data_IF_429320670743
#
_entry.id   IF_429320670743
#
_cell.length_a   1.000
_cell.length_b   1.000
_cell.length_c   1.000
_cell.angle_alpha   90.00
_cell.angle_beta   90.00
_cell.angle_gamma   90.00
#
_symmetry.space_group_name_H-M   'P 1'
#
loop_
_entity.id
_entity.type
_entity.pdbx_description
1 polymer ?
#
# COMPACT_ATOMS: atom_id res chain seq x y z
N UNK A 1 -31.90 -57.57 83.44
CA UNK A 1 -30.77 -57.67 83.04
C UNK A 1 -30.26 -56.68 82.26
N UNK A 2 -29.13 -56.13 82.85
CA UNK A 2 -28.38 -54.76 82.34
C UNK A 2 -27.67 -55.05 81.10
N UNK A 3 -27.71 -54.25 80.10
CA UNK A 3 -26.94 -52.38 80.56
C UNK A 3 -26.51 -52.06 78.76
N UNK A 4 -27.02 -50.92 78.36
CA UNK A 4 -26.14 -49.79 77.73
C UNK A 4 -25.26 -50.63 76.25
N UNK A 5 -25.31 -50.03 75.04
CA UNK A 5 -25.56 -48.38 74.62
C UNK A 5 -24.92 -48.08 73.44
N UNK A 6 -25.08 -47.22 72.32
CA UNK A 6 -24.46 -46.51 71.48
C UNK A 6 -23.68 -47.47 70.11
N UNK A 7 -23.78 -46.87 69.08
CA UNK A 7 -23.87 -45.59 68.07
C UNK A 7 -24.09 -45.67 66.90
N UNK A 8 -25.11 -45.44 66.38
CA UNK A 8 -24.89 -45.22 64.58
C UNK A 8 -23.50 -44.77 64.20
N UNK A 9 -23.11 -45.20 62.99
CA UNK A 9 -23.01 -44.83 61.48
C UNK A 9 -24.05 -45.00 60.52
N UNK A 10 -24.78 -44.24 59.59
CA UNK A 10 -25.31 -44.26 58.53
C UNK A 10 -24.27 -44.77 57.02
N UNK A 11 -24.34 -45.69 56.32
CA UNK A 11 -23.94 -45.34 55.27
C UNK A 11 -24.70 -45.18 54.18
N UNK A 12 -24.28 -44.20 53.45
CA UNK A 12 -24.83 -43.14 52.72
C UNK A 12 -24.45 -44.12 50.98
N UNK A 13 -25.37 -43.95 49.93
CA UNK A 13 -24.92 -44.58 48.64
C UNK A 13 -24.40 -43.73 47.53
N UNK A 14 -23.21 -43.99 47.10
CA UNK A 14 -22.91 -42.97 46.09
C UNK A 14 -23.74 -43.05 44.61
N UNK A 15 -24.92 -42.31 44.19
CA UNK A 15 -25.26 -42.13 42.86
C UNK A 15 -24.14 -41.68 42.01
N UNK A 16 -23.80 -42.46 41.00
CA UNK A 16 -23.17 -42.22 39.87
C UNK A 16 -23.97 -40.88 39.03
N UNK A 17 -23.37 -39.37 39.01
CA UNK A 17 -23.74 -38.46 38.56
C UNK A 17 -22.49 -38.73 37.04
N UNK A 18 -23.32 -38.92 35.98
CA UNK A 18 -22.68 -38.62 34.81
C UNK A 18 -22.72 -37.01 34.48
N UNK A 19 -21.66 -36.63 34.55
CA UNK A 19 -21.38 -35.07 33.90
C UNK A 19 -21.69 -34.66 32.37
N UNK A 20 -22.64 -33.95 32.15
CA UNK A 20 -22.88 -33.62 31.24
C UNK A 20 -21.63 -32.24 30.67
N UNK A 21 -20.88 -32.26 29.87
CA UNK A 21 -20.48 -30.81 30.12
C UNK A 21 -20.49 -30.36 29.28
N UNK A 22 -21.34 -29.67 29.13
CA UNK A 22 -22.22 -28.44 28.20
C UNK A 22 -20.47 -27.60 27.72
N UNK A 23 -20.15 -27.81 26.93
CA UNK A 23 -19.35 -26.60 25.85
C UNK A 23 -20.05 -25.84 25.53
N UNK A 24 -19.68 -24.22 26.25
CA UNK A 24 -20.22 -22.95 25.34
C UNK A 24 -18.98 -22.73 24.98
N UNK A 25 -19.43 -23.52 23.57
CA UNK A 25 -18.67 -22.60 22.53
C UNK A 25 -18.74 -21.02 22.31
N UNK A 26 -17.54 -20.56 22.84
CA UNK A 26 -17.42 -19.16 22.93
C UNK A 26 -17.19 -18.85 21.35
N UNK A 27 -18.66 -18.27 20.93
CA UNK A 27 -18.89 -17.77 19.82
C UNK A 27 -18.12 -16.69 19.86
N UNK A 28 -16.39 -16.72 19.38
CA UNK A 28 -15.65 -15.76 19.35
C UNK A 28 -16.77 -14.74 18.19
N UNK A 29 -17.26 -13.65 18.19
CA UNK A 29 -17.24 -12.38 16.99
C UNK A 29 -16.34 -12.87 15.88
N UNK A 30 -15.62 -13.54 14.89
CA UNK A 30 -14.62 -12.94 14.04
C UNK A 30 -15.38 -11.77 13.89
N UNK A 31 -14.45 -10.81 13.97
CA UNK A 31 -14.19 -9.49 13.33
C UNK A 31 -14.28 -9.86 11.98
N UNK A 32 -15.16 -9.74 11.23
CA UNK A 32 -14.77 -9.18 10.10
C UNK A 32 -14.03 -8.10 10.36
N UNK A 33 -12.24 -7.99 9.87
CA UNK A 33 -11.77 -7.00 9.49
C UNK A 33 -12.23 -6.23 8.71
N UNK A 34 -13.10 -5.28 9.04
CA UNK A 34 -13.58 -4.06 8.25
C UNK A 34 -12.62 -3.50 6.97
N UNK A 35 -12.36 -4.57 5.91
CA UNK A 35 -11.29 -4.07 4.99
C UNK A 35 -11.57 -2.72 4.38
N UNK A 36 -10.78 -1.83 4.76
CA UNK A 36 -11.11 -0.53 4.54
C UNK A 36 -11.07 0.30 3.07
N UNK A 37 -11.72 -0.07 2.61
CA UNK A 37 -12.33 0.47 1.14
C UNK A 37 -11.59 1.49 0.37
N UNK A 38 -10.28 1.68 0.55
CA UNK A 38 -9.08 3.05 0.10
C UNK A 38 -9.53 3.01 -1.63
N UNK A 39 -10.69 2.85 -2.05
CA UNK A 39 -10.90 2.19 -3.33
C UNK A 39 -11.33 4.12 -3.83
N UNK A 40 -10.87 4.60 -4.87
CA UNK A 40 -10.94 6.32 -5.61
C UNK A 40 -10.95 6.94 -4.44
N UNK A 41 -10.62 7.15 -2.96
CA UNK A 41 -10.56 7.94 -2.54
C UNK A 41 -9.27 9.23 -2.79
N UNK A 42 -10.11 10.36 -2.22
CA UNK A 42 -9.68 11.78 -2.49
C UNK A 42 -8.13 12.17 -1.57
N UNK A 43 -7.52 13.38 -2.09
CA UNK A 43 -6.59 13.65 -1.04
C UNK A 43 -7.52 14.35 0.11
N UNK A 44 -8.62 14.91 -0.15
CA UNK A 44 -9.11 15.79 0.47
C UNK A 44 -10.28 14.67 2.11
N UNK A 45 -10.25 13.33 1.09
CA UNK A 45 -10.86 12.46 1.94
C UNK A 45 -10.15 11.62 3.23
N UNK A 46 -8.66 11.68 2.58
CA UNK A 46 -7.37 11.64 3.72
C UNK A 46 -7.28 12.47 4.19
N UNK A 47 -7.55 13.22 4.72
CA UNK A 47 -7.01 14.80 4.98
C UNK A 47 -8.10 14.99 6.34
N UNK A 48 -9.55 14.80 5.90
CA UNK A 48 -9.97 14.85 7.17
C UNK A 48 -10.47 12.96 7.70
N UNK A 49 -9.97 12.25 7.52
CA UNK A 49 -10.12 11.28 8.17
C UNK A 49 -8.43 11.08 9.12
N UNK A 50 -7.74 11.86 8.83
CA UNK A 50 -6.48 12.14 9.63
C UNK A 50 -7.03 12.97 10.94
N UNK A 51 -7.79 14.43 10.57
CA UNK A 51 -7.81 15.19 11.24
C UNK A 51 -9.19 14.93 12.34
N UNK A 52 -10.18 13.96 11.88
CA UNK A 52 -11.05 13.47 13.16
C UNK A 52 -10.31 12.12 13.55
N UNK A 53 -9.09 11.54 13.45
CA UNK A 53 -8.89 10.31 13.98
C UNK A 53 -8.97 8.78 13.69
N UNK A 54 -9.88 8.81 12.37
CA UNK A 54 -10.82 7.59 11.58
C UNK A 54 -9.60 6.87 11.22
N UNK A 55 -7.98 7.36 10.66
CA UNK A 55 -7.33 6.34 9.93
C UNK A 55 -5.89 7.36 10.30
N UNK A 56 -4.92 6.63 10.38
CA UNK A 56 -3.22 6.98 10.30
C UNK A 56 -2.62 6.64 8.98
N UNK A 57 -1.60 7.84 8.70
CA UNK A 57 -1.03 7.66 7.84
C UNK A 57 -0.26 6.29 7.63
N UNK A 58 -0.08 5.60 8.47
CA UNK A 58 0.36 4.53 8.43
C UNK A 58 -0.73 3.64 8.06
N UNK A 59 -2.00 3.37 8.91
CA UNK A 59 -2.90 2.28 8.43
C UNK A 59 -3.43 2.45 6.56
N UNK A 60 -3.11 3.66 6.48
CA UNK A 60 -3.97 3.76 4.78
C UNK A 60 -2.59 3.47 4.06
N UNK A 61 -1.02 4.08 4.37
CA UNK A 61 0.28 3.57 3.27
C UNK A 61 0.68 1.89 4.08
N UNK A 62 -0.01 0.59 4.77
CA UNK A 62 0.16 -0.04 4.80
C UNK A 62 -0.81 -1.22 3.64
N UNK A 63 -2.60 -0.50 4.11
CA UNK A 63 -3.74 -0.84 3.20
C UNK A 63 -3.20 -0.74 1.66
N UNK A 64 -2.35 0.64 1.47
CA UNK A 64 -1.59 0.67 -0.15
C UNK A 64 -0.55 -0.19 -0.45
N UNK A 65 -0.06 -0.75 0.53
CA UNK A 65 1.14 -1.64 0.29
C UNK A 65 1.05 -3.40 0.27
N UNK A 66 0.02 -3.69 0.75
CA UNK A 66 -0.73 -4.76 0.98
C UNK A 66 -1.61 -4.97 -0.48
N UNK A 67 -2.38 -3.94 -1.09
CA UNK A 67 -3.09 -4.22 -2.72
C UNK A 67 -1.74 -3.98 -3.32
N UNK A 68 -0.78 -3.80 -3.26
CA UNK A 68 0.24 -3.59 -4.19
C UNK A 68 0.98 -4.94 -4.44
N UNK A 69 0.94 -6.03 -3.33
CA UNK A 69 1.38 -7.00 -2.97
C UNK A 69 0.70 -7.77 -3.70
N UNK A 70 -1.05 -8.13 -3.36
CA UNK A 70 -1.91 -8.52 -3.91
C UNK A 70 -2.02 -8.79 -5.42
N UNK A 71 -1.38 -7.46 -5.93
CA UNK A 71 -1.99 -7.55 -7.55
C UNK A 71 -0.73 -6.99 -8.40
N UNK A 72 0.18 -6.60 -7.94
CA UNK A 72 1.09 -6.05 -8.78
C UNK A 72 2.02 -6.98 -9.59
N UNK A 73 1.69 -8.26 -9.57
CA UNK A 73 2.41 -9.60 -10.09
C UNK A 73 1.28 -9.28 -11.45
N UNK A 74 -0.02 -8.81 -11.43
CA UNK A 74 -0.77 -8.79 -12.38
C UNK A 74 -0.88 -8.01 -13.70
N UNK A 75 -0.24 -6.61 -13.10
CA UNK A 75 0.07 -5.22 -13.62
C UNK A 75 1.25 -4.96 -14.17
N UNK A 76 2.24 -4.99 -13.47
CA UNK A 76 3.58 -4.68 -13.45
C UNK A 76 3.83 -3.18 -13.33
N UNK A 77 3.53 -2.37 -12.72
CA UNK A 77 3.22 -1.00 -12.70
C UNK A 77 4.87 -0.41 -11.99
N UNK A 78 5.39 -1.19 -11.30
CA UNK A 78 6.22 -0.60 -10.32
C UNK A 78 7.96 -1.15 -11.03
N UNK A 79 8.66 -0.31 -10.70
CA UNK A 79 10.07 -0.83 -11.04
C UNK A 79 10.62 -1.27 -9.41
N UNK A 80 10.46 -0.28 -8.35
CA UNK A 80 11.25 -0.54 -7.88
C UNK A 80 9.67 0.20 -6.06
N UNK A 81 9.50 -0.58 -5.34
CA UNK A 81 9.11 -0.11 -4.48
C UNK A 81 10.06 0.61 -2.67
N UNK A 82 9.25 1.83 -2.25
CA UNK A 82 9.77 2.16 -1.01
C UNK A 82 9.75 1.52 0.03
N UNK A 83 10.44 0.92 0.56
CA UNK A 83 10.77 0.25 1.44
C UNK A 83 10.90 0.94 2.82
N UNK A 84 10.73 2.00 2.77
CA UNK A 84 10.88 3.07 3.99
C UNK A 84 9.74 3.65 4.43
N UNK A 85 8.54 3.55 3.14
CA UNK A 85 7.20 4.24 3.06
C UNK A 85 6.47 3.97 4.22
N UNK A 86 6.76 3.08 4.99
CA UNK A 86 6.12 2.84 6.61
C UNK A 86 6.94 3.88 7.39
N UNK A 87 7.91 3.61 7.58
CA UNK A 87 8.53 4.72 8.74
C UNK A 87 8.36 6.46 8.18
N UNK A 88 8.23 6.51 6.87
CA UNK A 88 8.08 7.97 6.40
C UNK A 88 6.04 8.10 7.02
N UNK A 89 5.36 7.29 6.66
CA UNK A 89 4.02 7.15 7.15
C UNK A 89 4.45 7.70 8.55
N UNK A 90 5.15 6.81 9.68
CA UNK A 90 4.97 6.84 11.09
C UNK A 90 5.33 8.51 11.33
N UNK A 91 6.19 8.89 10.60
CA UNK A 91 6.75 10.60 11.02
C UNK A 91 5.48 11.60 10.26
N UNK A 92 5.04 11.02 9.80
CA UNK A 92 3.37 11.72 9.13
C UNK A 92 2.98 12.09 10.20
N UNK A 93 2.18 10.61 10.93
CA UNK A 93 1.07 10.63 11.79
C UNK A 93 1.96 11.73 12.75
N UNK A 94 3.03 11.41 13.63
CA UNK A 94 3.89 12.22 14.86
C UNK A 94 3.59 14.34 14.22
N UNK A 95 3.66 14.42 12.68
CA UNK A 95 3.67 15.90 12.52
C UNK A 95 2.11 15.97 12.49
N UNK A 96 1.23 15.09 12.01
CA UNK A 96 -0.38 15.62 12.36
C UNK A 96 -0.60 15.47 13.62
N UNK A 97 -0.22 14.73 14.36
CA UNK A 97 -0.54 15.35 15.80
C UNK A 97 -0.01 15.94 16.35
N UNK A 98 1.05 16.91 15.94
CA UNK A 98 1.40 18.37 16.48
C UNK A 98 1.01 19.17 16.09
N UNK A 99 0.00 18.99 14.55
CA UNK A 99 -0.03 20.50 13.94
C UNK A 99 0.68 21.06 13.27
N UNK A 100 1.54 19.92 13.06
CA UNK A 100 2.65 20.51 11.51
C UNK A 100 2.46 20.07 9.94
N UNK A 101 1.12 19.30 10.04
CA UNK A 101 0.96 19.13 8.41
C UNK A 101 0.87 19.58 7.54
N UNK A 102 1.74 19.35 6.58
CA UNK A 102 1.94 19.19 5.16
C UNK A 102 0.60 19.54 4.37
N UNK A 103 0.50 20.54 3.15
CA UNK A 103 -0.30 19.68 1.94
C UNK A 103 -0.83 18.56 1.72
N UNK A 104 0.32 17.89 1.91
CA UNK A 104 0.02 16.23 1.45
C UNK A 104 0.06 15.37 2.12
N UNK A 105 0.20 15.85 3.46
CA UNK A 105 0.66 14.97 4.48
C UNK A 105 0.02 13.67 4.92
N UNK A 106 1.18 12.68 4.69
CA UNK A 106 0.56 11.17 4.88
C UNK A 106 -0.16 10.77 3.58
N UNK A 107 -0.08 11.35 2.38
CA UNK A 107 -0.93 11.14 1.42
C UNK A 107 0.02 10.05 0.27
N UNK A 108 -0.15 8.95 -0.07
CA UNK A 108 0.40 8.30 -0.63
C UNK A 108 1.17 8.50 -2.31
N UNK A 109 1.91 8.43 -2.71
CA UNK A 109 1.92 9.30 -4.27
C UNK A 109 3.28 8.25 -5.06
N UNK A 110 3.15 8.25 -6.18
CA UNK A 110 4.01 7.15 -7.15
C UNK A 110 4.92 8.63 -7.82
N UNK A 111 6.08 7.74 -7.94
CA UNK A 111 7.18 8.63 -8.99
C UNK A 111 7.50 8.22 -10.38
N UNK A 112 7.40 8.41 -11.46
CA UNK A 112 7.80 7.81 -12.73
C UNK A 112 9.05 7.80 -12.43
N UNK A 113 9.83 6.85 -13.18
CA UNK A 113 11.08 6.38 -12.53
C UNK A 113 12.16 6.61 -13.49
N UNK A 114 11.88 7.63 -14.33
CA UNK A 114 13.09 8.66 -14.42
C UNK A 114 13.42 10.13 -13.77
N UNK A 115 12.21 10.20 -12.87
CA UNK A 115 12.75 11.66 -12.42
C UNK A 115 13.42 10.91 -11.20
N UNK A 116 14.28 11.61 -10.95
CA UNK A 116 14.74 11.05 -9.36
C UNK A 116 14.74 11.46 -8.29
N UNK A 117 14.86 10.31 -7.40
CA UNK A 117 14.64 10.14 -6.28
C UNK A 117 15.92 9.76 -5.50
N UNK A 118 16.07 10.61 -4.19
CA UNK A 118 17.38 10.12 -3.68
C UNK A 118 17.13 8.70 -2.85
N UNK A 119 18.29 8.00 -3.14
CA UNK A 119 18.38 6.76 -2.15
C UNK A 119 17.67 5.75 -3.56
N UNK A 120 17.05 6.10 -4.61
CA UNK A 120 16.65 5.03 -5.59
C UNK A 120 17.40 4.84 -6.84
N UNK A 121 17.86 3.69 -7.42
CA UNK A 121 18.43 3.25 -8.65
C UNK A 121 17.44 4.18 -9.83
N UNK A 122 18.21 5.06 -10.95
CA UNK A 122 17.79 5.56 -11.92
C UNK A 122 18.04 4.70 -12.72
N UNK A 123 17.36 3.84 -13.61
CA UNK A 123 17.58 2.67 -14.38
C UNK A 123 17.17 3.11 -15.90
N UNK A 124 16.23 4.47 -15.66
CA UNK A 124 15.60 4.69 -17.26
C UNK A 124 14.47 3.65 -18.02
N UNK A 125 14.30 2.64 -17.18
CA UNK A 125 14.08 1.70 -18.46
C UNK A 125 14.75 0.32 -19.03
N UNK A 126 16.05 0.95 -18.57
CA UNK A 126 16.91 0.38 -19.81
C UNK A 126 17.63 -0.87 -18.69
N UNK A 127 17.92 -1.89 -19.48
CA UNK A 127 18.65 -3.17 -18.63
C UNK A 127 19.81 -3.25 -18.60
N UNK A 128 20.44 -2.01 -19.48
CA UNK A 128 21.79 -1.38 -18.88
C UNK A 128 22.55 -1.22 -17.67
N UNK A 129 21.45 -0.37 -17.16
CA UNK A 129 21.34 0.76 -15.74
C UNK A 129 20.40 -0.26 -14.87
N UNK A 130 19.73 -1.76 -15.00
CA UNK A 130 19.10 -2.56 -14.01
C UNK A 130 19.43 -2.52 -12.75
N UNK A 131 19.42 -3.52 -12.13
CA UNK A 131 19.59 -3.60 -10.64
C UNK A 131 20.88 -5.23 -10.50
N UNK A 132 20.89 -5.82 -11.61
CA UNK A 132 21.85 -6.90 -11.99
C UNK A 132 23.32 -6.32 -12.82
N UNK A 133 23.54 -4.71 -13.40
CA UNK A 133 24.13 -3.91 -14.37
C UNK A 133 25.18 -3.90 -12.88
N UNK A 134 26.60 -3.61 -13.72
CA UNK A 134 27.40 -3.03 -13.22
C UNK A 134 27.38 -1.47 -13.34
N UNK A 135 26.64 -0.67 -13.68
CA UNK A 135 26.65 0.46 -13.85
C UNK A 135 25.12 0.23 -12.84
N UNK A 136 25.69 1.56 -11.90
CA UNK A 136 24.13 2.04 -11.07
C UNK A 136 24.43 3.24 -10.92
N UNK A 137 23.38 3.91 -11.04
CA UNK A 137 22.90 5.25 -10.99
C UNK A 137 22.08 5.62 -9.90
N UNK A 138 22.51 6.08 -8.54
CA UNK A 138 21.84 7.10 -7.82
C UNK A 138 21.46 8.10 -7.20
N UNK A 139 21.16 8.94 -7.68
CA UNK A 139 20.68 10.43 -7.32
C UNK A 139 21.05 10.81 -6.11
N UNK A 140 22.38 11.85 -5.96
CA UNK A 140 22.53 12.08 -4.34
C UNK A 140 21.32 13.38 -4.06
N UNK A 141 20.31 13.54 -4.99
CA UNK A 141 19.43 14.84 -4.49
C UNK A 141 18.13 14.39 -5.09
N UNK A 142 16.73 14.40 -4.30
CA UNK A 142 15.98 14.40 -5.12
C UNK A 142 15.53 15.78 -6.18
N UNK A 143 14.93 15.31 -7.23
CA UNK A 143 14.62 16.15 -8.02
C UNK A 143 13.31 17.53 -7.36
N UNK A 144 13.50 19.05 -7.80
CA UNK A 144 12.46 19.98 -7.14
C UNK A 144 11.44 19.42 -7.09
N UNK A 145 10.49 18.69 -7.88
CA UNK A 145 9.30 17.88 -7.43
C UNK A 145 9.00 17.43 -6.31
N UNK A 146 9.91 16.48 -6.31
CA UNK A 146 10.44 15.50 -5.41
C UNK A 146 10.60 15.97 -3.84
N UNK A 147 11.75 17.05 -3.71
CA UNK A 147 11.54 17.85 -2.83
C UNK A 147 10.48 18.98 -2.11
N UNK A 148 8.89 19.19 -2.91
CA UNK A 148 8.78 19.46 -2.93
C UNK A 148 7.39 18.89 -2.44
N UNK A 149 7.66 17.93 -2.80
CA UNK A 149 6.40 16.94 -2.12
C UNK A 149 6.49 15.88 -1.02
N UNK A 150 8.09 16.04 -0.53
CA UNK A 150 8.25 15.25 0.39
C UNK A 150 7.99 16.69 1.74
N UNK A 151 8.29 17.53 1.42
CA UNK A 151 8.26 19.06 2.20
C UNK A 151 6.80 19.37 2.94
N UNK A 152 5.90 18.61 1.54
CA UNK A 152 4.25 18.82 2.20
C UNK A 152 4.18 17.63 2.93
N UNK A 153 4.71 16.50 2.88
CA UNK A 153 4.45 15.73 3.78
C UNK A 153 3.91 14.05 2.97
N UNK A 154 4.14 14.15 1.67
CA UNK A 154 4.18 13.43 0.74
C UNK A 154 4.84 11.84 1.14
N UNK A 155 3.88 10.82 0.52
CA UNK A 155 4.37 9.17 1.21
C UNK A 155 4.75 8.61 -0.45
N UNK A 156 6.36 8.66 -0.48
CA UNK A 156 6.37 8.61 -1.78
C UNK A 156 6.05 6.37 -1.78
N UNK A 157 5.29 6.03 -1.99
CA UNK A 157 5.54 4.70 -2.19
C UNK A 157 5.99 3.56 -3.19
N UNK A 158 7.01 4.41 -4.41
CA UNK A 158 7.92 3.61 -4.98
C UNK A 158 7.72 4.54 -6.44
N UNK A 159 8.84 3.80 -7.25
CA UNK A 159 9.20 4.22 -8.56
C UNK A 159 8.29 3.34 -9.58
N UNK A 160 7.56 3.91 -10.66
CA UNK A 160 6.72 3.19 -11.21
C UNK A 160 7.22 3.06 -12.72
N UNK A 161 6.86 1.94 -13.70
CA UNK A 161 7.29 1.20 -14.75
C UNK A 161 7.28 1.82 -16.24
N UNK A 162 8.37 2.79 -16.45
CA UNK A 162 8.65 2.98 -17.80
C UNK A 162 8.85 1.91 -19.03
N UNK A 163 8.91 2.51 -20.34
CA UNK A 163 9.65 1.86 -21.51
C UNK A 163 10.77 2.30 -21.62
N UNK A 164 11.83 1.63 -22.21
CA UNK A 164 13.09 1.99 -21.79
C UNK A 164 14.09 3.70 -22.11
N UNK A 165 14.28 4.43 -21.68
CA UNK A 165 14.30 6.17 -22.10
C UNK A 165 13.23 6.62 -22.18
N UNK A 166 11.95 6.16 -21.75
CA UNK A 166 10.90 6.80 -21.89
C UNK A 166 9.94 6.53 -23.89
N UNK A 167 10.99 5.56 -24.30
CA UNK A 167 10.83 5.39 -26.04
C UNK A 167 9.36 5.28 -26.36
N UNK A 168 8.69 5.05 -26.06
CA UNK A 168 7.31 4.27 -25.93
C UNK A 168 6.26 5.14 -25.50
N UNK A 169 4.90 5.72 -26.41
CA UNK A 169 4.01 5.93 -26.34
C UNK A 169 2.74 5.08 -26.08
N UNK A 170 2.89 3.50 -25.73
CA UNK A 170 1.64 2.63 -26.10
C UNK A 170 2.41 1.55 -25.05
N UNK A 171 3.01 1.21 -24.22
CA UNK A 171 3.55 0.68 -23.13
C UNK A 171 5.00 0.34 -22.85
N UNK A 172 5.25 -0.11 -21.37
CA UNK A 172 6.38 -0.49 -21.02
C UNK A 172 7.19 -1.77 -21.91
N UNK A 173 7.31 -1.76 -22.93
CA UNK A 173 7.65 -3.18 -23.26
C UNK A 173 8.71 -3.12 -24.07
N UNK A 174 9.83 -2.31 -23.35
CA UNK A 174 11.14 -2.02 -23.52
C UNK A 174 11.74 -2.00 -22.37
N UNK A 175 10.58 -2.11 -21.02
CA UNK A 175 11.32 -1.76 -19.68
C UNK A 175 11.83 -3.28 -19.12
N UNK A 176 13.43 -2.97 -18.73
CA UNK A 176 14.15 -4.03 -18.00
C UNK A 176 12.92 -5.06 -16.95
N UNK A 177 12.32 -4.39 -15.75
CA UNK A 177 11.63 -4.55 -15.31
C UNK A 177 9.71 -5.77 -16.11
N UNK A 178 10.14 -5.50 -17.54
CA UNK A 178 9.46 -5.97 -18.32
C UNK A 178 7.89 -5.06 -18.66
N UNK A 179 6.65 -5.95 -19.30
CA UNK A 179 5.60 -5.26 -19.67
C UNK A 179 4.93 -4.59 -18.57
N UNK A 180 4.08 -3.40 -18.41
CA UNK A 180 3.12 -2.97 -17.56
C UNK A 180 1.93 -3.42 -18.30
N UNK A 181 0.93 -3.49 -17.57
CA UNK A 181 -0.62 -3.89 -18.27
C UNK A 181 -1.70 -3.10 -17.72
N UNK A 182 -2.47 -2.61 -18.90
CA UNK A 182 -3.34 -1.82 -18.02
C UNK A 182 -4.48 -2.12 -17.25
N UNK A 183 -5.05 -1.28 -16.02
CA UNK A 183 -5.41 -1.68 -14.74
C UNK A 183 -7.73 -1.96 -15.09
N UNK A 184 -7.82 -1.46 -16.55
CA UNK A 184 -9.28 -2.03 -16.64
C UNK A 184 -9.41 -3.13 -17.33
N UNK A 185 -8.27 -3.70 -18.37
CA UNK A 185 -8.30 -4.71 -19.07
C UNK A 185 -6.59 -4.92 -19.71
N UNK A 186 -5.95 -5.83 -19.34
CA UNK A 186 -5.05 -6.19 -19.83
C UNK A 186 -4.99 -6.61 -21.10
N UNK A 187 -5.89 -6.86 -22.40
CA UNK A 187 -5.80 -6.89 -23.25
C UNK A 187 -5.74 -5.46 -24.24
N UNK A 188 -5.76 -4.37 -23.12
CA UNK A 188 -5.53 -2.73 -23.53
C UNK A 188 -4.11 -2.24 -23.59
N UNK A 189 -3.85 -1.43 -24.10
CA UNK A 189 -2.28 -0.40 -24.16
C UNK A 189 -2.78 0.66 -22.96
N UNK A 190 -1.62 0.09 -21.46
CA UNK A 190 -1.70 1.13 -20.80
C UNK A 190 -1.79 2.71 -21.13
N UNK A 191 -0.90 3.01 -22.32
CA UNK A 191 -0.26 4.03 -22.50
C UNK A 191 0.85 4.01 -22.00
N UNK A 192 1.65 5.14 -22.70
CA UNK A 192 3.35 5.64 -22.26
C UNK A 192 3.23 7.10 -22.48
N UNK A 193 4.73 7.40 -22.17
CA UNK A 193 5.74 6.93 -21.83
C UNK A 193 5.39 6.15 -19.96
N UNK A 194 4.32 6.93 -19.46
CA UNK A 194 4.47 7.00 -18.03
C UNK A 194 3.19 5.83 -17.21
N UNK A 195 3.59 4.96 -18.50
CA UNK A 195 2.89 3.56 -18.17
C UNK A 195 2.58 3.62 -17.07
N UNK A 196 3.37 3.01 -15.69
CA UNK A 196 3.75 2.28 -14.62
C UNK A 196 2.76 3.66 -13.61
N UNK A 197 3.07 4.84 -14.01
CA UNK A 197 2.34 5.70 -13.06
C UNK A 197 0.34 5.77 -13.49
N UNK A 198 0.69 5.89 -14.82
CA UNK A 198 -0.80 5.52 -14.97
C UNK A 198 -1.39 4.09 -14.21
N UNK A 199 -1.06 2.85 -14.40
CA UNK A 199 -1.70 1.91 -13.92
C UNK A 199 -1.69 2.00 -12.75
N UNK A 200 -0.52 2.31 -11.81
CA UNK A 200 -0.58 2.71 -10.39
C UNK A 200 -1.81 3.79 -9.73
N UNK A 201 -2.05 4.48 -10.51
CA UNK A 201 -2.88 5.22 -9.98
C UNK A 201 -4.98 4.43 -10.32
N UNK A 202 -4.83 4.11 -11.90
CA UNK A 202 -6.35 3.21 -11.76
C UNK A 202 -6.27 2.24 -11.40
N UNK A 203 -5.12 1.13 -10.99
CA UNK A 203 -5.21 0.35 -9.97
C UNK A 203 -5.48 0.66 -8.49
N UNK A 204 -5.09 2.06 -8.14
CA UNK A 204 -5.71 2.37 -6.93
C UNK A 204 -4.60 1.77 -5.27
N UNK A 205 -2.79 1.91 -6.38
CA UNK A 205 -1.68 1.63 -5.82
C UNK A 205 -0.79 2.94 -5.16
N UNK A 206 -2.02 4.01 -5.36
CA UNK A 206 -1.69 5.47 -4.80
C UNK A 206 -2.32 6.40 -5.05
N UNK A 207 -2.35 7.47 -4.53
CA UNK A 207 -3.28 8.86 -5.01
C UNK A 207 -3.14 9.18 -5.69
N UNK A 208 -1.88 10.05 -5.53
CA UNK A 208 -1.32 10.74 -6.64
C UNK A 208 0.29 10.05 -7.57
N UNK A 209 -0.01 10.67 -8.37
CA UNK A 209 1.47 10.30 -9.75
C UNK A 209 2.05 11.19 -10.34
N UNK A 210 3.50 11.31 -10.17
CA UNK A 210 4.64 12.07 -10.98
C UNK A 210 4.56 11.70 -12.53
N UNK A 211 4.09 12.10 -13.27
CA UNK A 211 4.53 11.50 -14.83
C UNK A 211 5.51 13.37 -15.61
N UNK A 212 5.59 12.20 -16.60
CA UNK A 212 6.48 13.21 -17.39
C UNK A 212 5.69 13.07 -19.32
N UNK A 213 6.05 14.14 -19.91
CA UNK A 213 5.57 13.98 -21.36
C UNK A 213 6.51 14.48 -22.13
N UNK A 214 6.88 13.85 -23.40
CA UNK A 214 7.58 14.90 -24.66
C UNK A 214 7.46 14.92 -26.00
N UNK A 215 6.09 14.06 -25.86
CA UNK A 215 5.66 14.38 -27.66
C UNK A 215 4.66 15.58 -27.63
N UNK A 216 4.30 15.64 -28.56
CA UNK A 216 3.25 16.90 -29.07
C UNK A 216 1.90 16.85 -29.11
N UNK A 217 1.64 15.18 -28.33
CA UNK A 217 -0.41 14.94 -28.53
C UNK A 217 -0.39 15.35 -27.35
N UNK A 218 -1.27 16.65 -27.18
CA UNK A 218 -2.32 17.54 -25.69
C UNK A 218 -3.42 15.97 -25.60
N UNK A 219 -2.92 14.84 -25.11
CA UNK A 219 -3.81 14.06 -24.92
C UNK A 219 -3.37 13.66 -23.46
N UNK A 220 -3.02 14.63 -22.24
CA UNK A 220 -2.73 13.82 -21.09
C UNK A 220 -4.15 12.68 -20.87
N UNK A 221 -3.43 12.33 -20.58
CA UNK A 221 -4.41 10.64 -20.38
C UNK A 221 -5.21 10.82 -19.20
N UNK A 222 -5.47 11.97 -18.93
CA UNK A 222 -6.38 11.74 -17.68
C UNK A 222 -7.47 10.51 -17.85
N UNK A 223 -7.21 9.56 -17.29
CA UNK A 223 -7.87 8.34 -17.10
C UNK A 223 -9.29 8.92 -16.44
N UNK A 224 -9.99 9.92 -16.56
CA UNK A 224 -11.18 10.21 -15.50
C UNK A 224 -11.88 8.97 -15.78
N UNK A 225 -12.11 8.50 -14.54
CA UNK A 225 -13.41 7.59 -14.09
C UNK A 225 -14.44 7.87 -14.86
N UNK A 226 -15.00 6.85 -15.47
CA UNK A 226 -15.90 6.57 -16.41
C UNK A 226 -16.40 5.04 -16.40
#
# INVERSE_FOLDING_TARGET
MRAHTYLNVKRAAFLSVSALALSIASVTPAAAEEEFELLEVTVSDLQEAYEDGTYTAEQVTESYLERIERYEDHYNAFTFLNDQAIEDAKASDERIQNGEAGALEGIPVVIKEAVDVEGFQSTFGWEGFGPDSSISIVPELDAPIVQDLRAEGAIIVGKTNIPAFSTSGTRADTSWAGDTYNAVDRALAPGGSSSGTATAISGNFAVLGVAEETGVLSKIQQLLNL
#
